data_IF_280285158608
#
_entry.id   IF_280285158608
#
_cell.length_a   1.000
_cell.length_b   1.000
_cell.length_c   1.000
_cell.angle_alpha   90.00
_cell.angle_beta   90.00
_cell.angle_gamma   90.00
#
_symmetry.space_group_name_H-M   'P 1'
#
loop_
_entity.id
_entity.type
_entity.pdbx_description
1 polymer ?
#
# COMPACT_ATOMS: atom_id res chain seq x y z
N UNK A 1 22.41 9.86 -31.12
CA UNK A 1 21.80 8.22 -31.06
C UNK A 1 20.71 8.41 -30.02
N UNK A 2 19.67 9.33 -30.28
CA UNK A 2 18.77 9.33 -29.28
C UNK A 2 17.90 8.10 -28.48
N UNK A 3 17.59 7.47 -27.51
CA UNK A 3 17.31 6.42 -26.90
C UNK A 3 16.27 6.75 -26.64
N UNK A 4 15.36 5.82 -27.07
CA UNK A 4 14.24 5.90 -26.93
C UNK A 4 12.91 6.55 -26.03
N UNK A 5 12.59 7.79 -26.88
CA UNK A 5 11.89 8.86 -26.51
C UNK A 5 10.42 8.12 -26.30
N UNK A 6 9.54 8.44 -25.43
CA UNK A 6 8.50 8.15 -24.99
C UNK A 6 7.46 7.32 -26.49
N UNK A 7 7.74 8.62 -27.26
CA UNK A 7 6.95 8.33 -28.72
C UNK A 7 6.87 6.95 -29.29
N UNK A 8 8.19 6.44 -29.27
CA UNK A 8 8.40 5.20 -29.83
C UNK A 8 8.18 4.39 -29.04
N UNK A 9 7.80 4.39 -27.52
CA UNK A 9 6.86 3.00 -26.51
C UNK A 9 5.58 3.21 -26.95
N UNK A 10 4.95 3.40 -26.87
CA UNK A 10 3.71 4.40 -27.97
C UNK A 10 3.02 4.03 -29.00
N UNK A 11 4.08 3.58 -30.23
CA UNK A 11 4.17 3.14 -31.16
C UNK A 11 4.60 1.48 -31.00
N UNK A 12 5.02 1.14 -30.35
CA UNK A 12 5.48 -0.13 -30.04
C UNK A 12 4.18 -0.59 -29.35
N UNK A 13 3.78 -0.03 -28.19
CA UNK A 13 2.65 -0.99 -28.15
C UNK A 13 1.30 -1.15 -28.50
N UNK A 14 1.23 0.46 -29.92
CA UNK A 14 0.32 0.34 -30.60
C UNK A 14 0.17 -0.81 -31.42
N UNK A 15 1.79 -1.29 -32.29
CA UNK A 15 1.87 -2.12 -33.09
C UNK A 15 1.34 -3.68 -32.35
N UNK A 16 2.10 -4.24 -31.19
CA UNK A 16 1.99 -5.29 -30.51
C UNK A 16 0.44 -6.00 -30.73
N UNK A 17 -0.03 -4.56 -29.92
CA UNK A 17 -1.73 -4.56 -29.82
C UNK A 17 -2.62 -4.80 -30.99
N UNK A 18 -2.12 -4.45 -32.17
CA UNK A 18 -2.88 -4.70 -33.49
C UNK A 18 -2.54 -6.22 -33.77
N UNK A 19 -1.20 -6.48 -33.60
CA UNK A 19 -0.42 -7.98 -33.70
C UNK A 19 -1.34 -8.87 -32.92
N UNK A 20 -0.97 -8.63 -32.05
CA UNK A 20 -1.79 -9.68 -30.68
C UNK A 20 -3.46 -9.23 -30.44
N UNK A 21 -4.06 -8.49 -30.61
CA UNK A 21 -5.36 -7.93 -29.95
C UNK A 21 -6.68 -8.63 -30.20
N UNK A 22 -6.85 -9.30 -30.96
CA UNK A 22 -7.77 -10.30 -30.98
C UNK A 22 -7.99 -11.58 -30.35
N UNK A 23 -6.76 -12.03 -29.66
CA UNK A 23 -6.85 -13.67 -30.01
C UNK A 23 -5.76 -13.72 -28.37
N UNK A 24 -5.46 -12.82 -27.38
CA UNK A 24 -4.62 -13.35 -26.54
C UNK A 24 -5.32 -13.61 -25.39
N UNK A 25 -5.33 -14.65 -24.53
CA UNK A 25 -5.88 -14.45 -22.89
C UNK A 25 -5.14 -13.99 -21.54
N UNK A 26 -5.06 -12.49 -22.48
CA UNK A 26 -4.22 -11.52 -21.18
C UNK A 26 -5.53 -11.26 -20.23
N UNK A 27 -7.15 -11.35 -20.29
CA UNK A 27 -7.65 -10.95 -19.10
C UNK A 27 -7.29 -12.24 -17.83
N UNK A 28 -7.16 -13.59 -18.31
CA UNK A 28 -6.70 -14.27 -16.78
C UNK A 28 -4.95 -13.56 -16.45
N UNK A 29 -4.54 -13.73 -17.36
CA UNK A 29 -2.68 -12.98 -16.92
C UNK A 29 -2.82 -11.86 -16.20
N UNK A 30 -3.49 -11.30 -16.77
CA UNK A 30 -3.70 -9.91 -16.38
C UNK A 30 -4.00 -10.01 -14.75
N UNK A 31 -5.04 -10.45 -14.72
CA UNK A 31 -5.75 -10.62 -13.16
C UNK A 31 -5.07 -11.35 -12.47
N UNK A 32 -4.01 -12.56 -12.96
CA UNK A 32 -3.03 -13.25 -11.75
C UNK A 32 -2.04 -12.25 -11.65
N UNK A 33 -1.16 -11.28 -12.50
CA UNK A 33 -0.29 -10.68 -12.53
C UNK A 33 -1.41 -9.30 -11.91
N UNK A 34 -2.14 -8.90 -11.73
CA UNK A 34 -2.54 -8.05 -10.65
C UNK A 34 -2.36 -8.17 -9.45
N UNK A 35 -2.85 -9.59 -9.12
CA UNK A 35 -3.15 -9.90 -7.56
C UNK A 35 -1.77 -9.95 -7.15
N UNK A 36 -1.10 -10.36 -8.07
CA UNK A 36 0.79 -10.80 -7.61
C UNK A 36 1.12 -9.18 -7.25
N UNK A 37 0.93 -8.23 -8.06
CA UNK A 37 1.46 -7.01 -7.70
C UNK A 37 0.74 -6.22 -6.53
N UNK A 38 -0.74 -6.51 -6.48
CA UNK A 38 -1.63 -6.39 -5.42
C UNK A 38 -1.21 -6.73 -4.05
N UNK A 39 -0.98 -8.01 -3.78
CA UNK A 39 -0.43 -8.53 -2.94
C UNK A 39 0.86 -7.84 -2.75
N UNK A 40 1.83 -7.87 -3.34
CA UNK A 40 3.41 -7.82 -3.23
C UNK A 40 3.21 -6.12 -2.59
N UNK A 41 2.34 -4.97 -2.89
CA UNK A 41 2.41 -3.68 -2.73
C UNK A 41 1.62 -3.86 -0.65
N UNK A 42 0.84 -4.52 -0.98
CA UNK A 42 -0.16 -4.60 0.95
C UNK A 42 0.90 -5.58 1.78
N UNK A 43 1.89 -6.35 1.16
CA UNK A 43 2.81 -6.84 2.35
C UNK A 43 3.27 -5.81 2.61
N UNK A 44 4.00 -5.24 1.96
CA UNK A 44 5.30 -3.86 1.53
C UNK A 44 4.38 -2.78 2.26
N UNK A 45 3.05 -2.54 2.33
CA UNK A 45 2.71 -1.45 3.08
C UNK A 45 2.04 -1.98 4.42
N UNK A 46 1.85 -3.05 4.78
CA UNK A 46 1.55 -3.91 6.23
C UNK A 46 2.99 -3.77 6.89
N UNK A 47 3.83 -3.49 6.46
CA UNK A 47 4.94 -3.80 6.82
C UNK A 47 5.11 -2.07 7.63
N UNK A 48 4.85 -1.34 7.26
CA UNK A 48 4.48 0.10 7.38
C UNK A 48 3.35 0.44 8.15
N UNK A 49 2.20 0.19 7.87
CA UNK A 49 0.88 -0.17 8.57
C UNK A 49 0.95 -1.03 9.73
N UNK A 50 1.47 -1.79 10.42
CA UNK A 50 1.92 -2.74 11.41
C UNK A 50 3.08 -1.91 12.31
N UNK A 51 4.04 -1.44 11.68
CA UNK A 51 4.25 0.19 12.86
C UNK A 51 3.74 1.87 12.70
N UNK A 52 2.45 1.55 12.12
CA UNK A 52 1.61 2.61 12.79
C UNK A 52 0.63 2.03 13.29
N UNK A 53 -0.23 0.44 13.47
CA UNK A 53 -1.23 0.24 14.44
C UNK A 53 -0.52 -0.03 15.70
N UNK A 54 1.08 -0.82 16.04
CA UNK A 54 1.72 -0.56 16.65
C UNK A 54 1.80 0.74 17.61
N UNK A 55 2.22 1.76 17.33
CA UNK A 55 2.30 3.38 17.36
C UNK A 55 0.95 3.87 18.31
N UNK A 56 0.10 3.24 17.76
CA UNK A 56 -1.71 3.91 17.98
C UNK A 56 -2.04 3.04 19.40
N UNK A 57 -1.57 1.82 19.16
CA UNK A 57 -1.93 1.19 20.90
C UNK A 57 -0.95 1.41 21.57
N UNK A 58 0.74 2.34 21.58
CA UNK A 58 1.04 2.90 22.34
C UNK A 58 0.91 4.36 22.84
N UNK A 59 0.65 5.03 21.85
CA UNK A 59 -0.27 6.42 21.95
C UNK A 59 -1.77 6.54 23.09
N UNK A 60 -2.83 5.43 22.70
CA UNK A 60 -3.74 5.18 23.19
C UNK A 60 -3.46 4.55 25.09
N UNK A 61 -2.22 3.71 25.49
CA UNK A 61 -1.83 3.11 26.71
C UNK A 61 -1.38 4.57 27.76
N UNK A 62 -0.42 5.57 26.94
CA UNK A 62 0.24 6.47 27.50
C UNK A 62 -0.74 7.94 28.03
N UNK A 63 -1.73 8.09 27.03
CA UNK A 63 -3.00 8.99 27.83
C UNK A 63 -4.01 8.84 28.41
N UNK A 64 -4.79 7.51 28.45
CA UNK A 64 -4.92 6.47 29.83
C UNK A 64 -4.36 6.69 31.32
N UNK A 65 -2.65 6.04 31.53
CA UNK A 65 -2.11 6.07 32.12
C UNK A 65 -1.89 7.45 33.22
N UNK A 66 -1.82 8.62 31.99
CA UNK A 66 -1.50 10.19 32.47
C UNK A 66 -3.01 10.59 33.11
N UNK A 67 -4.09 9.83 32.56
CA UNK A 67 -5.73 10.40 32.81
C UNK A 67 -6.17 9.27 34.60
N UNK A 68 -5.49 8.29 34.74
CA UNK A 68 -5.48 8.02 35.76
C UNK A 68 -4.55 8.30 37.13
N UNK A 69 -3.62 8.74 36.71
CA UNK A 69 -2.53 9.25 37.75
C UNK A 69 -3.35 10.67 38.09
N UNK A 70 -3.55 11.59 37.46
CA UNK A 70 -3.58 12.80 37.45
C UNK A 70 -5.81 12.90 38.55
N UNK A 71 -6.05 12.03 38.14
CA UNK A 71 -7.31 11.46 39.06
C UNK A 71 -7.01 10.56 40.26
N UNK A 72 -6.01 9.97 40.25
CA UNK A 72 -5.88 9.38 41.40
C UNK A 72 -5.06 10.13 42.09
N UNK A 73 -4.48 11.41 42.20
CA UNK A 73 -3.61 12.55 42.79
C UNK A 73 -4.95 13.61 43.02
N UNK A 74 -5.84 13.56 42.51
CA UNK A 74 -6.83 14.70 42.81
C UNK A 74 -8.07 13.90 43.88
N UNK A 75 -8.10 12.16 44.22
CA UNK A 75 -8.94 12.22 45.21
C UNK A 75 -8.49 11.81 46.30
N UNK A 76 -7.37 12.06 46.27
CA UNK A 76 -6.21 11.91 47.50
C UNK A 76 -6.40 13.01 48.36
N UNK A 77 -6.59 14.15 47.45
CA UNK A 77 -6.32 15.42 48.51
C UNK A 77 -8.28 15.82 49.36
N UNK A 78 -9.06 15.21 49.24
CA UNK A 78 -10.52 15.83 49.69
C UNK A 78 -10.59 14.92 51.12
#
# INVERSE_FOLDING_TARGET
>A
MGGLSIWHWIIVGGVVFVLFGGKFKISDVMGDVAKGIKAFKKGMSEDDDLASSAKSLDLDRQDNRAIEAEKSAENHNL
#
